data_IF_401066789257
#
_entry.id   IF_401066789257
#
_cell.length_a   1.000
_cell.length_b   1.000
_cell.length_c   1.000
_cell.angle_alpha   90.00
_cell.angle_beta   90.00
_cell.angle_gamma   90.00
#
_symmetry.space_group_name_H-M   'P 1'
#
loop_
_entity.id
_entity.type
_entity.pdbx_description
1 polymer ?
#
# COMPACT_ATOMS: atom_id res chain seq x y z
N UNK A 1 31.21 -2.68 -4.87
CA UNK A 1 29.57 -2.35 -5.38
C UNK A 1 29.04 -0.91 -4.79
N UNK A 2 28.84 -0.56 -5.64
CA UNK A 2 27.77 1.07 -4.96
C UNK A 2 26.81 0.02 -4.25
N UNK A 3 26.43 0.27 -2.72
CA UNK A 3 25.32 0.26 -2.15
C UNK A 3 24.10 0.47 -2.79
N UNK A 4 23.16 -0.02 -2.77
CA UNK A 4 21.73 0.33 -3.42
C UNK A 4 20.88 0.95 -2.28
N UNK A 5 20.84 2.28 -2.60
CA UNK A 5 20.32 3.28 -1.36
C UNK A 5 18.83 3.14 -1.97
N UNK A 6 18.12 2.65 -1.29
CA UNK A 6 17.02 3.30 -1.36
C UNK A 6 16.27 4.68 -0.84
N UNK A 7 15.64 5.27 -1.70
CA UNK A 7 15.66 6.43 -1.91
C UNK A 7 13.73 6.75 -1.85
N UNK A 8 13.25 7.67 -1.63
CA UNK A 8 11.67 7.84 -1.94
C UNK A 8 11.37 7.97 -2.98
N UNK A 9 11.80 8.68 -3.70
CA UNK A 9 11.26 7.89 -5.64
C UNK A 9 11.50 6.37 -5.70
N UNK A 10 13.03 5.89 -5.16
CA UNK A 10 12.74 4.47 -5.29
C UNK A 10 11.49 3.74 -4.75
N UNK A 11 11.54 4.16 -3.56
CA UNK A 11 10.14 3.34 -3.06
C UNK A 11 9.13 3.76 -4.01
N UNK A 12 8.48 5.19 -3.98
CA UNK A 12 7.20 5.07 -4.99
C UNK A 12 7.26 4.83 -6.38
N UNK A 13 8.18 4.67 -7.05
CA UNK A 13 8.72 4.24 -8.95
C UNK A 13 8.10 2.26 -8.28
N UNK A 14 8.46 1.77 -7.58
CA UNK A 14 8.08 0.42 -7.15
C UNK A 14 6.64 0.00 -6.68
N UNK A 15 5.91 1.32 -6.12
CA UNK A 15 4.67 1.10 -5.35
C UNK A 15 3.71 1.50 -7.14
N UNK A 16 4.30 2.27 -7.89
CA UNK A 16 3.17 2.53 -9.23
C UNK A 16 3.29 0.75 -10.03
N UNK A 17 4.63 0.31 -10.02
CA UNK A 17 4.73 -0.95 -10.93
C UNK A 17 3.97 -1.96 -10.18
N UNK A 18 3.62 -2.06 -8.94
CA UNK A 18 2.83 -2.61 -8.16
C UNK A 18 1.51 -2.77 -8.20
N UNK A 19 1.18 -1.53 -8.43
CA UNK A 19 -0.31 -0.72 -8.45
C UNK A 19 -0.63 -1.32 -10.31
N UNK A 20 0.23 -1.35 -10.77
CA UNK A 20 -0.13 -1.58 -12.67
C UNK A 20 0.13 -3.40 -12.46
N UNK A 21 1.04 -3.62 -11.71
CA UNK A 21 0.68 -5.43 -12.02
C UNK A 21 -0.27 -5.77 -11.46
N UNK A 22 -0.92 -5.18 -10.32
CA UNK A 22 -2.12 -5.55 -9.59
C UNK A 22 -3.34 -5.49 -10.48
N UNK A 23 -3.60 -4.40 -11.39
CA UNK A 23 -4.42 -3.92 -12.42
C UNK A 23 -4.60 -5.11 -13.77
N UNK A 24 -3.25 -5.58 -13.84
CA UNK A 24 -2.86 -6.66 -15.19
C UNK A 24 -3.62 -7.69 -14.52
N UNK A 25 -3.28 -8.18 -13.15
CA UNK A 25 -3.97 -9.39 -12.81
C UNK A 25 -5.23 -9.62 -12.36
N UNK A 26 -5.67 -8.17 -11.76
CA UNK A 26 -7.14 -8.08 -11.59
C UNK A 26 -7.87 -7.94 -12.94
N UNK A 27 -7.78 -7.59 -13.79
CA UNK A 27 -8.49 -7.70 -15.06
C UNK A 27 -8.15 -8.88 -16.17
N UNK A 28 -7.16 -10.10 -16.02
CA UNK A 28 -7.20 -11.10 -16.57
C UNK A 28 -8.35 -12.01 -15.49
N UNK A 29 -8.42 -11.68 -14.19
CA UNK A 29 -9.09 -12.64 -13.32
C UNK A 29 -10.81 -11.91 -13.55
N UNK A 30 -11.05 -11.22 -14.22
CA UNK A 30 -12.25 -10.54 -14.54
C UNK A 30 -13.25 -10.33 -13.01
N UNK A 31 -14.26 -10.82 -12.71
CA UNK A 31 -15.02 -10.16 -11.47
C UNK A 31 -14.76 -11.26 -10.38
N UNK A 32 -13.77 -12.39 -10.52
CA UNK A 32 -13.30 -13.42 -9.37
C UNK A 32 -12.75 -12.59 -8.94
N UNK A 33 -12.43 -13.87 -7.42
CA UNK A 33 -11.35 -12.99 -6.59
C UNK A 33 -9.89 -13.00 -6.71
N UNK A 34 -8.52 -12.62 -6.79
CA UNK A 34 -7.44 -12.58 -6.98
C UNK A 34 -6.96 -12.11 -5.95
N UNK A 35 -6.48 -12.87 -5.15
CA UNK A 35 -5.46 -12.77 -3.48
C UNK A 35 -4.47 -11.99 -4.48
N UNK A 36 -3.51 -12.71 -5.27
CA UNK A 36 -2.58 -12.09 -5.62
C UNK A 36 -2.73 -10.39 -5.96
N UNK A 37 -3.83 -10.08 -6.87
CA UNK A 37 -4.02 -8.92 -6.52
C UNK A 37 -4.32 -7.73 -5.75
N UNK A 38 -4.80 -8.29 -4.61
CA UNK A 38 -4.99 -7.83 -3.41
C UNK A 38 -3.93 -7.77 -2.45
N UNK A 39 -2.69 -8.46 -2.76
CA UNK A 39 -1.66 -8.61 -2.12
C UNK A 39 -0.60 -7.26 -2.84
N UNK A 40 -0.56 -7.06 -4.29
CA UNK A 40 0.19 -6.04 -4.92
C UNK A 40 -0.69 -4.47 -4.78
N UNK A 41 -2.07 -4.39 -4.97
CA UNK A 41 -2.48 -3.18 -4.12
C UNK A 41 -2.03 -3.00 -2.77
N UNK A 42 -2.02 -4.05 -1.83
CA UNK A 42 -1.47 -3.36 -0.74
C UNK A 42 -0.26 -3.01 -0.48
N UNK A 43 0.40 -3.62 -1.24
CA UNK A 43 1.84 -3.58 -1.27
C UNK A 43 2.28 -2.51 -2.21
N UNK A 44 1.77 -1.72 -3.24
CA UNK A 44 1.77 -0.29 -3.52
C UNK A 44 1.63 0.56 -2.25
N UNK A 45 0.01 0.55 -1.96
CA UNK A 45 -0.33 1.16 -0.77
C UNK A 45 0.46 1.64 0.17
N UNK A 46 1.02 0.31 0.57
CA UNK A 46 2.29 -0.17 1.53
C UNK A 46 3.53 1.16 1.31
N UNK A 47 4.36 1.27 0.33
CA UNK A 47 5.12 1.65 -0.59
C UNK A 47 4.97 2.84 -0.76
N UNK A 48 4.08 3.70 -1.13
CA UNK A 48 3.69 4.91 -1.66
C UNK A 48 3.10 5.63 0.12
N UNK A 49 2.87 5.11 1.15
CA UNK A 49 2.79 5.82 1.90
C UNK A 49 4.46 5.46 3.15
N UNK A 50 5.09 4.74 2.74
CA UNK A 50 6.52 5.00 2.73
C UNK A 50 7.70 5.77 2.55
N UNK A 51 7.35 5.94 0.94
CA UNK A 51 7.57 6.59 -0.28
C UNK A 51 7.85 8.50 0.30
N UNK A 52 6.38 8.38 1.28
CA UNK A 52 5.98 10.25 1.28
C UNK A 52 6.59 10.31 3.12
N UNK A 53 6.48 8.87 3.73
CA UNK A 53 7.15 9.44 5.04
C UNK A 53 8.50 9.33 5.18
N UNK A 54 9.39 8.71 4.19
CA UNK A 54 10.74 8.97 4.14
C UNK A 54 10.39 9.98 3.44
N UNK A 55 10.20 10.42 2.28
CA UNK A 55 10.51 12.15 1.87
C UNK A 55 10.08 13.02 2.92
N UNK A 56 9.32 12.84 4.17
CA UNK A 56 8.92 14.17 5.41
C UNK A 56 10.41 14.03 6.22
N UNK A 57 11.21 12.71 5.92
CA UNK A 57 12.28 12.49 6.93
C UNK A 57 12.01 11.04 8.04
N UNK A 58 10.96 10.57 7.95
CA UNK A 58 11.29 9.67 8.57
C UNK A 58 12.30 8.78 8.54
N UNK A 59 13.28 7.95 9.30
CA UNK A 59 14.44 6.69 8.64
C UNK A 59 13.59 5.78 7.94
N UNK A 60 14.69 5.12 7.54
CA UNK A 60 14.31 3.86 7.04
C UNK A 60 14.03 2.64 7.45
N UNK A 61 14.89 2.93 9.15
CA UNK A 61 15.15 2.03 10.20
C UNK A 61 13.64 1.61 10.73
N UNK A 62 13.31 2.72 10.81
CA UNK A 62 11.79 2.90 11.55
C UNK A 62 10.66 2.66 10.63
N UNK A 63 10.30 2.65 8.86
CA UNK A 63 10.07 2.23 7.84
C UNK A 63 9.59 0.60 7.92
N UNK A 64 11.07 0.14 7.90
CA UNK A 64 11.60 -1.07 8.46
C UNK A 64 10.87 -1.94 9.59
N UNK A 65 10.74 -1.50 10.66
CA UNK A 65 10.29 -1.62 11.69
C UNK A 65 9.14 -2.89 12.13
N UNK A 66 9.34 -3.47 13.10
CA UNK A 66 7.52 -4.35 13.19
C UNK A 66 6.68 -3.87 13.21
N UNK A 67 6.62 -2.53 13.88
CA UNK A 67 5.13 -1.32 14.01
C UNK A 67 4.87 -1.08 12.32
N UNK A 68 6.01 -0.69 11.77
CA UNK A 68 5.50 0.11 10.19
C UNK A 68 5.97 -0.83 9.17
N UNK A 69 6.32 -2.01 9.24
CA UNK A 69 6.89 -2.72 8.25
C UNK A 69 5.64 -3.53 7.26
N UNK A 70 5.14 -4.05 7.72
CA UNK A 70 3.87 -4.41 6.97
C UNK A 70 2.28 -4.27 7.52
N UNK A 71 2.80 -3.01 7.94
CA UNK A 71 1.02 -2.58 8.66
C UNK A 71 0.88 -1.42 7.79
N UNK A 72 -0.60 -1.66 7.53
CA UNK A 72 -0.96 -0.40 6.08
C UNK A 72 -1.50 0.80 7.25
N UNK A 73 -2.44 0.06 7.94
CA UNK A 73 -3.41 1.04 8.78
C UNK A 73 -2.09 1.68 10.41
N UNK A 74 -1.17 1.25 10.49
CA UNK A 74 0.07 1.88 11.29
C UNK A 74 0.88 2.91 10.03
N UNK A 75 1.05 2.80 8.92
CA UNK A 75 0.93 3.50 8.05
C UNK A 75 0.98 4.99 7.69
N UNK A 76 -0.56 4.28 7.24
CA UNK A 76 -1.76 5.26 7.28
C UNK A 76 -1.99 6.42 7.97
N UNK A 77 -1.65 5.63 10.04
CA UNK A 77 -1.74 6.67 10.83
C UNK A 77 -0.61 7.80 10.42
N UNK A 78 0.27 7.24 10.62
CA UNK A 78 1.62 8.20 10.86
C UNK A 78 1.91 8.47 9.41
N UNK A 79 1.18 8.46 8.42
CA UNK A 79 1.40 9.77 7.07
C UNK A 79 0.25 10.63 7.34
N UNK A 80 -1.02 10.58 8.15
CA UNK A 80 -2.02 11.34 8.59
C UNK A 80 -1.49 12.05 9.87
N UNK A 81 -0.42 11.98 10.44
CA UNK A 81 0.17 12.68 11.41
C UNK A 81 1.17 13.63 10.78
N UNK A 82 2.00 13.16 9.73
CA UNK A 82 2.30 14.07 8.18
C UNK A 82 2.04 14.90 7.64
N UNK A 83 0.56 15.49 7.98
CA UNK A 83 -0.54 16.20 7.06
C UNK A 83 -0.71 14.82 5.75
N UNK A 84 -0.86 14.15 5.59
CA UNK A 84 -1.50 13.36 4.17
C UNK A 84 -2.57 13.76 3.81
N UNK A 85 -3.13 14.26 4.50
CA UNK A 85 -4.15 14.83 3.82
C UNK A 85 -4.51 15.82 3.27
N UNK A 86 -3.40 16.41 3.72
CA UNK A 86 -3.62 18.14 2.47
C UNK A 86 -3.21 17.63 1.30
N UNK A 87 -2.69 16.11 1.04
CA UNK A 87 -2.20 16.09 -0.10
C UNK A 87 -3.00 14.81 -0.82
N UNK A 88 -3.58 13.73 -0.44
CA UNK A 88 -4.48 12.96 -0.43
C UNK A 88 -5.80 13.20 0.51
N UNK A 89 -7.20 13.14 -0.30
CA UNK A 89 -7.83 13.57 0.53
C UNK A 89 -8.14 11.96 0.68
N UNK A 90 -8.65 10.97 1.80
CA UNK A 90 -9.08 9.68 1.91
C UNK A 90 -10.31 9.93 2.71
N UNK A 91 -11.65 9.87 2.24
CA UNK A 91 -12.78 9.84 3.05
C UNK A 91 -12.80 8.62 4.29
N UNK A 92 -14.08 8.31 5.02
CA UNK A 92 -13.77 7.60 6.15
C UNK A 92 -14.06 6.11 5.32
N UNK A 93 -14.94 5.94 3.81
CA UNK A 93 -14.95 4.40 3.51
C UNK A 93 -13.46 3.97 2.78
N UNK A 94 -12.64 5.13 2.04
CA UNK A 94 -11.86 5.00 1.79
C UNK A 94 -10.46 4.13 3.17
N UNK A 95 -10.20 4.81 3.89
CA UNK A 95 -9.52 4.93 5.27
C UNK A 95 -10.38 3.31 5.77
N UNK A 96 -11.18 3.12 6.24
CA UNK A 96 -11.58 1.48 6.70
C UNK A 96 -11.57 0.55 5.54
N UNK A 97 -11.17 1.03 4.15
CA UNK A 97 -11.01 -0.54 3.21
C UNK A 97 -8.97 -0.53 3.59
N UNK A 98 -8.94 0.57 3.32
CA UNK A 98 -7.68 0.29 3.88
C UNK A 98 -7.09 -0.31 5.50
N UNK A 99 -8.04 -0.16 6.24
CA UNK A 99 -7.95 -1.06 7.63
C UNK A 99 -8.43 -2.38 7.56
N UNK A 100 -9.66 -2.55 6.75
CA UNK A 100 -9.73 -3.81 6.17
C UNK A 100 -8.94 -4.65 5.78
N UNK A 101 -8.73 -4.06 4.40
CA UNK A 101 -7.24 -4.76 3.80
C UNK A 101 -6.26 -5.01 4.88
N UNK A 102 -5.79 -4.24 5.42
CA UNK A 102 -4.89 -4.65 6.74
C UNK A 102 -4.83 -6.03 7.41
N UNK A 103 -6.18 -6.41 7.86
CA UNK A 103 -5.99 -7.34 8.28
C UNK A 103 -5.91 -9.07 8.11
N UNK A 104 -5.78 -9.03 6.66
CA UNK A 104 -4.91 -10.07 5.65
C UNK A 104 -3.51 -9.81 5.00
N UNK A 105 -3.26 -8.34 4.92
CA UNK A 105 -2.10 -8.50 4.48
C UNK A 105 -0.52 -8.77 5.78
N UNK A 106 -1.35 -8.05 7.15
CA UNK A 106 -0.62 -7.77 8.77
C UNK A 106 0.18 -9.11 8.56
N UNK A 107 -1.17 -10.21 8.65
CA UNK A 107 -1.04 -11.64 8.50
C UNK A 107 -0.22 -12.55 7.47
N UNK A 108 0.05 -11.57 6.38
CA UNK A 108 0.62 -12.49 5.39
C UNK A 108 -0.49 -13.52 4.51
N UNK A 109 -1.56 -13.75 5.00
CA UNK A 109 -2.66 -14.58 4.48
C UNK A 109 -2.69 -14.60 2.92
N UNK A 110 -2.51 -13.16 2.04
CA UNK A 110 -2.00 -13.50 0.86
C UNK A 110 -0.67 -13.98 0.19
N UNK A 111 0.21 -14.27 1.14
CA UNK A 111 1.55 -14.96 0.25
C UNK A 111 1.52 -16.60 1.23
N UNK A 112 0.66 -16.90 2.20
CA UNK A 112 0.49 -18.02 2.45
C UNK A 112 -0.64 -18.50 2.29
N UNK A 113 -0.78 -19.59 1.72
CA UNK A 113 -2.71 -20.69 1.41
C UNK A 113 -2.94 -21.08 2.84
N UNK A 114 -4.08 -20.92 3.32
CA UNK A 114 -4.38 -21.12 4.29
C UNK A 114 -6.14 -22.07 4.19
N UNK A 115 -6.58 -22.58 4.86
CA UNK A 115 -8.41 -23.26 5.02
C UNK A 115 -9.21 -22.29 5.27
N UNK A 116 -9.25 -21.15 4.85
CA UNK A 116 -9.85 -19.73 6.10
C UNK A 116 -10.63 -18.98 4.85
N UNK A 117 -12.03 -18.38 5.73
CA UNK A 117 -12.48 -17.58 4.29
C UNK A 117 -11.65 -16.36 3.96
N UNK A 118 -11.49 -15.61 3.42
CA UNK A 118 -11.09 -14.64 3.27
C UNK A 118 -12.15 -13.25 3.32
N UNK A 119 -11.95 -12.25 4.14
CA UNK A 119 -12.42 -11.25 4.24
C UNK A 119 -12.04 -10.03 3.64
N UNK A 120 -12.54 -10.10 2.13
CA UNK A 120 -11.71 -8.84 1.41
C UNK A 120 -12.28 -7.50 1.26
N UNK A 121 -11.93 -6.37 1.14
CA UNK A 121 -12.52 -5.51 0.93
C UNK A 121 -12.76 -5.52 -0.67
N UNK A 122 -13.19 -4.02 -1.28
CA UNK A 122 -14.19 -4.11 -2.55
C UNK A 122 -13.02 -3.86 -3.60
N UNK A 123 -13.07 -4.77 -4.19
CA UNK A 123 -11.72 -4.99 -5.73
C UNK A 123 -11.90 -3.50 -6.19
N UNK A 124 -12.88 -2.41 -6.26
CA UNK A 124 -12.70 -1.29 -7.23
C UNK A 124 -12.28 -0.35 -6.22
N UNK A 125 -12.52 -0.53 -5.41
CA UNK A 125 -12.22 0.77 -4.21
C UNK A 125 -10.90 0.40 -3.90
N UNK A 126 -10.27 -0.61 -3.63
CA UNK A 126 -8.70 -1.18 -3.48
C UNK A 126 -7.97 -0.68 -4.35
N UNK A 127 -8.39 -1.04 -5.69
CA UNK A 127 -7.52 -0.90 -7.00
C UNK A 127 -7.85 1.32 -7.11
N UNK A 128 -8.84 1.75 -6.69
CA UNK A 128 -8.88 3.05 -6.57
C UNK A 128 -7.82 3.90 -5.74
N UNK A 129 -8.02 3.52 -4.46
CA UNK A 129 -6.98 3.73 -3.40
C UNK A 129 -5.58 4.14 -3.39
N UNK A 130 -4.99 2.75 -4.45
CA UNK A 130 -3.85 2.27 -4.42
C UNK A 130 -3.50 3.56 -5.72
N UNK A 131 -4.17 3.32 -6.80
CA UNK A 131 -3.87 4.27 -7.75
C UNK A 131 -3.70 5.80 -7.45
N UNK A 132 -4.66 6.19 -6.70
CA UNK A 132 -4.54 7.30 -6.15
C UNK A 132 -3.44 7.93 -5.22
N UNK A 133 -3.68 6.72 -4.33
CA UNK A 133 -2.02 7.42 -3.59
C UNK A 133 -0.86 7.37 -4.44
N UNK A 134 -0.07 6.87 -5.63
CA UNK A 134 0.67 6.43 -6.51
C UNK A 134 0.77 7.97 -7.08
N UNK A 135 -0.70 8.04 -7.72
CA UNK A 135 -0.50 9.60 -8.36
C UNK A 135 -0.57 10.59 -7.78
N UNK A 136 -1.11 10.89 -6.73
CA UNK A 136 -1.11 12.62 -5.70
C UNK A 136 0.08 12.07 -4.66
N UNK A 137 0.88 10.89 -4.49
CA UNK A 137 1.96 11.36 -3.88
C UNK A 137 3.54 11.96 -4.81
N UNK A 138 3.48 11.34 -5.98
CA UNK A 138 4.37 11.26 -7.06
C UNK A 138 5.39 12.72 -6.68
N UNK A 139 4.57 13.93 -6.53
CA UNK A 139 4.81 15.12 -6.24
C UNK A 139 5.72 15.94 -4.97
N UNK A 140 5.68 14.82 -3.83
CA UNK A 140 6.08 14.66 -2.84
C UNK A 140 6.68 13.53 -1.82
N UNK A 141 7.74 12.53 -2.95
CA UNK A 141 8.55 11.48 -2.53
C UNK A 141 10.12 12.20 -3.32
#
# INVERSE_FOLDING_TARGET
MKEFQTTPLGLWNRAKEFAEAASVVADAVGDQVSLPAYYLWGHSIELSLKAFLFGCGVPLRKLKSKELGHNLEALLGEALHYNLKRIVHLNSREIGEIQYLNHNYVAKDFEYHGTKTYELPYKHRTKRIAEKLVLLLKRHV
#
